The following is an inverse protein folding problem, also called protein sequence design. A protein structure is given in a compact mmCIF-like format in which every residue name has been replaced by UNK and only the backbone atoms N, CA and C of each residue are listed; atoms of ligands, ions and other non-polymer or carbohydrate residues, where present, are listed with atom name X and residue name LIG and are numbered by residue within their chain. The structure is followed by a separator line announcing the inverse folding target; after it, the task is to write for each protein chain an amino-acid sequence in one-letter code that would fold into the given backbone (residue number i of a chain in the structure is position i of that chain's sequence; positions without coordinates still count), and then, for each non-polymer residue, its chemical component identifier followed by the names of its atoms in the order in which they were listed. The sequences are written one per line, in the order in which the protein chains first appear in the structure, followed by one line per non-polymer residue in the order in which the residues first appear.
data_IF_062209788604
#
_entry.id   IF_062209788604
#
_cell.length_a   1.000
_cell.length_b   1.000
_cell.length_c   1.000
_cell.angle_alpha   90.00
_cell.angle_beta   90.00
_cell.angle_gamma   90.00
#
_symmetry.space_group_name_H-M   'P 1'
#
loop_
_entity.id
_entity.type
_entity.pdbx_description
1 polymer ?
#
# COMPACT_ATOMS: atom_id res chain seq x y z
N UNK A 1 -15.43 2.31 -35.38
CA UNK A 1 -13.79 2.07 -34.97
C UNK A 1 -13.83 2.79 -33.03
N UNK A 2 -13.86 4.39 -32.88
CA UNK A 2 -13.91 4.39 -31.79
C UNK A 2 -14.76 4.06 -30.53
N UNK A 3 -16.19 3.28 -31.05
CA UNK A 3 -16.64 2.64 -29.93
C UNK A 3 -16.41 1.67 -29.99
N UNK A 4 -15.89 0.62 -30.72
CA UNK A 4 -14.91 -0.80 -30.71
C UNK A 4 -13.97 -0.70 -29.86
N UNK A 5 -13.07 0.72 -30.01
CA UNK A 5 -11.87 0.75 -28.70
C UNK A 5 -12.33 0.86 -27.40
N UNK A 6 -13.20 2.12 -27.29
CA UNK A 6 -13.80 1.48 -26.23
C UNK A 6 -14.29 0.89 -25.46
N UNK A 7 -15.45 0.07 -25.97
CA UNK A 7 -15.47 -1.16 -25.61
C UNK A 7 -14.76 -2.22 -25.35
N UNK A 8 -13.72 -2.62 -26.16
CA UNK A 8 -12.53 -3.25 -25.52
C UNK A 8 -11.56 -2.84 -24.69
N UNK A 9 -11.60 -1.41 -24.21
CA UNK A 9 -11.11 -0.92 -22.78
C UNK A 9 -11.79 -1.28 -21.53
N UNK A 10 -13.08 -1.03 -21.73
CA UNK A 10 -14.45 -1.04 -20.93
C UNK A 10 -13.95 -2.36 -20.24
N UNK A 11 -14.39 -3.73 -21.54
CA UNK A 11 -14.35 -5.17 -21.32
C UNK A 11 -12.34 -5.10 -20.79
N UNK A 12 -11.40 -4.89 -21.40
CA UNK A 12 -10.07 -4.97 -20.69
C UNK A 12 -10.32 -4.19 -19.13
N UNK A 13 -10.56 -3.20 -18.98
CA UNK A 13 -10.57 -2.68 -17.41
C UNK A 13 -11.34 -3.52 -16.69
N UNK A 14 -12.71 -4.31 -16.95
CA UNK A 14 -13.53 -5.29 -16.29
C UNK A 14 -13.14 -6.53 -15.63
N UNK A 15 -11.71 -6.42 -16.44
CA UNK A 15 -10.58 -8.20 -15.57
C UNK A 15 -9.93 -7.41 -14.80
N UNK A 16 -10.37 -8.49 -13.59
CA UNK A 16 -9.27 -8.14 -12.68
C UNK A 16 -7.69 -8.26 -12.61
N UNK A 17 -7.06 -8.99 -14.04
CA UNK A 17 -6.04 -9.05 -14.62
C UNK A 17 -5.64 -7.73 -14.92
N UNK A 18 -5.94 -6.57 -15.51
CA UNK A 18 -5.70 -5.60 -15.94
C UNK A 18 -5.07 -4.41 -15.00
N UNK A 19 -5.79 -4.52 -13.65
CA UNK A 19 -4.85 -3.75 -12.60
C UNK A 19 -3.45 -4.11 -12.46
N UNK A 20 -3.34 -5.25 -12.67
CA UNK A 20 -1.80 -5.86 -12.42
C UNK A 20 -0.62 -5.94 -13.66
N UNK A 21 -1.60 -5.77 -14.80
CA UNK A 21 -1.04 -5.44 -15.96
C UNK A 21 -0.01 -3.94 -16.27
N UNK A 22 -1.44 -2.65 -15.54
CA UNK A 22 -0.94 -1.73 -15.84
C UNK A 22 -0.29 -1.41 -14.56
N UNK A 23 -0.60 -1.67 -13.28
CA UNK A 23 0.77 -1.81 -12.44
C UNK A 23 2.36 -2.45 -13.03
N UNK A 24 2.27 -3.25 -13.73
CA UNK A 24 3.26 -3.59 -14.28
C UNK A 24 4.02 -3.07 -15.54
N UNK A 25 3.23 -2.17 -16.15
CA UNK A 25 3.36 -1.30 -17.24
C UNK A 25 3.72 0.01 -16.50
N UNK A 26 3.28 0.74 -15.57
CA UNK A 26 3.90 1.84 -14.85
C UNK A 26 5.00 1.79 -14.25
N UNK A 27 5.38 0.32 -13.55
CA UNK A 27 6.70 0.27 -13.21
C UNK A 27 7.66 -0.03 -14.16
N UNK A 28 7.51 -0.71 -15.29
CA UNK A 28 8.44 -0.45 -16.66
C UNK A 28 8.17 1.00 -16.70
N UNK A 29 7.64 1.50 -17.39
CA UNK A 29 7.50 3.08 -18.07
C UNK A 29 8.75 4.13 -16.69
N UNK A 30 8.39 3.75 -15.41
CA UNK A 30 9.21 4.61 -14.01
C UNK A 30 10.82 4.02 -14.60
N UNK A 31 10.89 3.03 -14.64
CA UNK A 31 12.54 2.23 -14.30
C UNK A 31 12.84 2.84 -15.92
N UNK A 32 12.26 3.02 -17.08
CA UNK A 32 13.27 3.33 -18.65
C UNK A 32 13.06 4.78 -18.36
N UNK A 33 11.97 5.63 -17.96
CA UNK A 33 12.25 6.91 -17.52
C UNK A 33 13.49 7.28 -16.59
N UNK A 34 13.71 6.65 -15.54
CA UNK A 34 14.85 6.78 -14.42
C UNK A 34 15.85 6.40 -14.79
N UNK A 35 16.32 5.66 -15.54
CA UNK A 35 17.51 5.27 -16.76
C UNK A 35 18.07 5.78 -18.07
N UNK A 36 16.51 7.10 -18.63
CA UNK A 36 17.03 8.07 -20.07
C UNK A 36 17.57 8.61 -19.71
N UNK A 37 18.02 9.99 -20.54
CA UNK A 37 17.95 10.92 -20.38
C UNK A 37 16.75 11.85 -19.67
N UNK A 38 15.88 11.16 -20.15
CA UNK A 38 14.67 12.19 -19.19
C UNK A 38 15.23 11.99 -17.38
N UNK A 39 15.86 11.16 -16.78
CA UNK A 39 15.79 10.70 -15.48
C UNK A 39 16.00 12.45 -14.41
N UNK A 40 16.79 13.55 -15.21
CA UNK A 40 16.47 14.69 -14.15
C UNK A 40 14.97 15.33 -14.26
N UNK A 41 14.40 15.21 -15.47
CA UNK A 41 13.14 15.45 -15.53
C UNK A 41 12.41 15.25 -14.91
N UNK A 42 12.12 14.19 -14.67
CA UNK A 42 11.47 13.53 -14.22
C UNK A 42 12.02 13.78 -12.64
N UNK A 43 12.64 13.51 -12.29
CA UNK A 43 13.30 13.76 -10.89
C UNK A 43 13.12 15.34 -10.06
N UNK A 44 13.23 16.00 -11.14
CA UNK A 44 13.39 17.31 -11.11
C UNK A 44 11.94 17.61 -10.63
N UNK A 45 10.54 16.93 -11.59
CA UNK A 45 9.34 17.03 -11.44
C UNK A 45 8.96 16.61 -10.05
N UNK A 46 9.35 15.73 -9.16
CA UNK A 46 9.34 14.79 -7.96
C UNK A 46 9.34 15.76 -7.14
N UNK A 47 10.62 16.43 -7.23
CA UNK A 47 11.27 16.77 -6.12
C UNK A 47 11.04 18.41 -6.23
N UNK A 48 9.63 18.93 -7.09
CA UNK A 48 9.44 19.93 -7.10
C UNK A 48 8.90 20.19 -5.82
N UNK A 49 9.32 21.78 -4.95
CA UNK A 49 8.36 22.07 -3.95
C UNK A 49 6.64 22.52 -4.15
N UNK A 50 5.98 21.75 -3.13
CA UNK A 50 4.82 22.32 -3.59
C UNK A 50 4.21 22.58 -2.31
N UNK A 51 3.68 23.92 -1.92
CA UNK A 51 3.12 24.50 -0.90
C UNK A 51 2.12 25.29 -0.83
N UNK A 52 1.78 24.60 0.11
CA UNK A 52 -0.39 25.15 0.38
C UNK A 52 -0.19 25.87 2.21
N UNK A 53 -0.37 26.87 1.76
CA UNK A 53 -0.51 28.06 2.99
C UNK A 53 -1.66 29.09 2.82
N UNK A 54 -2.07 28.92 4.33
CA UNK A 54 -3.53 29.25 4.53
C UNK A 54 -3.21 29.96 5.93
N UNK A 55 -3.33 31.30 5.73
CA UNK A 55 -2.82 32.52 6.73
C UNK A 55 -1.64 32.05 7.32
N UNK A 56 -1.38 31.69 8.71
CA UNK A 56 -0.06 31.19 9.22
C UNK A 56 0.01 29.93 9.13
N UNK A 57 -1.05 29.01 8.75
CA UNK A 57 -0.61 27.70 8.45
C UNK A 57 0.11 27.25 7.05
N UNK A 58 0.95 26.43 7.38
CA UNK A 58 1.87 26.26 6.27
C UNK A 58 2.77 25.06 6.04
N UNK A 59 2.33 24.43 4.67
CA UNK A 59 2.56 22.53 4.53
C UNK A 59 3.61 23.11 2.81
N UNK A 60 4.89 22.53 3.33
CA UNK A 60 5.36 22.45 2.36
C UNK A 60 6.32 21.32 2.14
N UNK A 61 6.02 20.83 0.95
CA UNK A 61 6.36 19.29 1.03
C UNK A 61 7.04 19.14 -0.90
N UNK A 62 7.93 18.32 -1.39
CA UNK A 62 8.16 17.67 -2.24
C UNK A 62 7.07 17.50 -2.88
N UNK A 63 6.92 17.51 -4.05
CA UNK A 63 5.48 16.70 -5.04
C UNK A 63 5.19 15.53 -4.78
N UNK A 64 6.35 14.42 -4.57
CA UNK A 64 6.61 13.53 -4.37
C UNK A 64 5.80 13.08 -2.96
N UNK A 65 6.52 13.80 -1.65
CA UNK A 65 5.11 12.98 -0.71
C UNK A 65 3.93 13.82 -0.92
N UNK A 66 3.34 14.71 -1.43
CA UNK A 66 1.98 15.12 -2.14
C UNK A 66 1.05 13.69 -2.22
N UNK A 67 1.88 12.65 -3.90
CA UNK A 67 1.83 12.07 -4.07
C UNK A 67 1.53 11.34 -3.38
N UNK A 68 2.32 10.86 -2.45
CA UNK A 68 2.70 9.56 -1.40
C UNK A 68 1.49 9.45 -0.32
N UNK A 69 1.19 10.94 0.57
CA UNK A 69 0.24 10.73 1.46
C UNK A 69 -1.26 10.82 0.82
N UNK A 70 -1.43 11.24 -0.70
CA UNK A 70 -2.65 11.76 -1.20
C UNK A 70 -3.25 10.24 -1.50
N UNK A 71 -2.27 9.41 -2.65
CA UNK A 71 -2.83 8.32 -2.66
C UNK A 71 -2.45 7.06 -1.60
N UNK A 72 -1.86 7.24 -0.75
CA UNK A 72 -1.70 5.86 0.35
C UNK A 72 -2.52 6.72 0.98
N UNK A 73 -3.44 7.51 1.54
CA UNK A 73 -4.49 7.97 2.36
C UNK A 73 -6.09 6.90 1.33
N UNK A 74 -5.95 7.47 -0.18
CA UNK A 74 -7.19 6.52 -0.71
C UNK A 74 -7.05 4.76 -0.85
N UNK A 75 -5.48 4.47 -0.98
CA UNK A 75 -5.67 3.00 -0.81
C UNK A 75 -6.03 2.65 0.50
N UNK A 76 -5.17 3.06 1.46
CA UNK A 76 -5.42 2.59 2.98
C UNK A 76 -6.90 3.11 3.48
N UNK A 77 -7.69 3.98 2.66
CA UNK A 77 -8.96 4.05 3.58
C UNK A 77 -10.06 2.95 2.34
N UNK A 78 -9.60 2.24 0.94
CA UNK A 78 -10.21 0.92 0.35
C UNK A 78 -9.75 -0.37 1.38
N UNK A 79 -8.50 -0.30 1.61
CA UNK A 79 -8.03 -1.83 2.46
C UNK A 79 -9.23 -1.94 3.92
N UNK A 80 -8.93 -0.50 4.81
CA UNK A 80 -9.85 -0.23 5.96
C UNK A 80 -11.10 -0.77 5.70
N UNK A 81 -12.24 -0.38 4.32
CA UNK A 81 -13.26 -0.81 4.09
C UNK A 81 -13.21 -2.59 3.90
N UNK A 82 -12.35 -2.93 2.89
CA UNK A 82 -12.02 -4.19 2.95
C UNK A 82 -12.05 -4.91 4.27
N UNK A 83 -11.32 -4.56 4.94
CA UNK A 83 -10.75 -5.14 6.46
C UNK A 83 -12.34 -5.49 6.93
N UNK A 84 -12.82 -4.46 7.14
CA UNK A 84 -14.32 -4.05 7.50
C UNK A 84 -15.33 -5.07 7.38
N UNK A 85 -15.36 -5.42 6.21
CA UNK A 85 -15.85 -6.01 5.40
C UNK A 85 -15.56 -7.49 6.10
N UNK A 86 -13.65 -8.04 5.59
CA UNK A 86 -13.49 -9.34 6.11
C UNK A 86 -14.18 -9.86 7.53
N UNK A 87 -13.77 -8.32 8.48
CA UNK A 87 -14.49 -8.84 9.63
C UNK A 87 -16.07 -8.91 9.83
N UNK A 88 -16.82 -8.75 9.21
CA UNK A 88 -18.21 -8.75 9.37
C UNK A 88 -18.51 -9.97 9.06
N UNK A 89 -18.04 -10.43 7.59
CA UNK A 89 -19.12 -11.58 6.92
C UNK A 89 -17.46 -12.49 5.85
N UNK A 90 -16.49 -12.12 6.11
CA UNK A 90 -15.16 -13.00 5.22
C UNK A 90 -14.60 -13.46 6.19
N UNK A 91 -13.46 -14.09 5.77
CA UNK A 91 -12.56 -14.89 6.43
C UNK A 91 -12.23 -14.44 7.93
N UNK A 92 -11.88 -13.49 8.21
CA UNK A 92 -11.74 -12.84 9.55
C UNK A 92 -12.55 -12.82 10.51
N UNK A 93 -14.19 -13.07 10.08
CA UNK A 93 -15.39 -12.83 11.08
C UNK A 93 -15.20 -14.12 12.27
N UNK A 94 -14.05 -14.95 12.23
CA UNK A 94 -14.37 -15.79 13.43
C UNK A 94 -13.03 -16.81 13.38
N UNK A 95 -12.93 -16.67 14.82
CA UNK A 95 -11.42 -16.74 15.34
C UNK A 95 -11.01 -18.36 13.88
N UNK A 96 -11.72 -19.41 14.50
CA UNK A 96 -11.08 -20.50 13.70
C UNK A 96 -10.83 -20.01 12.33
N UNK A 97 -11.39 -19.08 11.45
CA UNK A 97 -11.18 -19.14 9.87
C UNK A 97 -9.88 -18.32 10.14
N UNK A 98 -10.01 -17.16 11.19
CA UNK A 98 -8.96 -15.95 11.29
C UNK A 98 -7.43 -16.69 11.50
N UNK A 99 -7.43 -17.57 12.44
CA UNK A 99 -6.38 -17.99 12.58
C UNK A 99 -5.11 -18.50 11.85
N UNK A 100 -5.53 -18.95 10.51
CA UNK A 100 -4.51 -19.26 9.51
C UNK A 100 -3.94 -18.22 8.97
N UNK A 101 -4.92 -17.22 8.64
CA UNK A 101 -4.42 -15.95 7.63
C UNK A 101 -3.41 -15.29 8.71
N UNK A 102 -4.19 -15.20 10.26
CA UNK A 102 -3.35 -14.33 10.99
C UNK A 102 -1.85 -14.80 11.05
N UNK A 103 -1.82 -16.12 11.99
CA UNK A 103 -0.40 -16.87 12.00
C UNK A 103 0.32 -16.91 10.35
N UNK A 104 0.31 -16.62 9.51
CA UNK A 104 0.19 -16.68 8.44
C UNK A 104 1.40 -15.16 7.86
N UNK A 105 0.32 -14.61 8.36
CA UNK A 105 0.88 -12.85 8.36
C UNK A 105 1.93 -12.44 9.10
N UNK A 106 1.69 -12.70 10.24
CA UNK A 106 2.66 -12.99 11.36
C UNK A 106 4.33 -13.30 11.31
N UNK A 107 4.42 -14.52 10.88
CA UNK A 107 5.72 -15.46 9.95
C UNK A 107 5.86 -14.60 9.05
N UNK A 108 4.85 -14.12 8.40
CA UNK A 108 5.08 -13.56 7.29
C UNK A 108 5.89 -12.34 6.98
N UNK A 109 5.69 -11.52 8.27
CA UNK A 109 6.20 -10.25 8.17
C UNK A 109 7.46 -9.92 9.42
N UNK A 110 8.09 -11.24 10.56
CA UNK A 110 8.43 -11.33 11.47
C UNK A 110 9.73 -12.20 10.82
N UNK A 111 9.15 -12.97 9.88
CA UNK A 111 10.76 -14.24 9.16
C UNK A 111 11.53 -13.23 8.30
N UNK A 112 10.72 -12.18 7.68
CA UNK A 112 11.68 -10.97 6.94
C UNK A 112 12.43 -10.19 7.30
N UNK A 113 11.98 -9.62 8.47
CA UNK A 113 12.27 -9.10 9.23
C UNK A 113 13.50 -9.26 9.99
N UNK A 114 13.19 -10.16 10.61
CA UNK A 114 14.49 -11.12 11.32
C UNK A 114 15.74 -11.31 10.49
N UNK A 115 15.10 -11.46 9.20
CA UNK A 115 16.59 -12.02 8.13
C UNK A 115 16.68 -10.75 8.17
N UNK A 116 16.43 -9.65 7.96
CA UNK A 116 17.03 -8.32 7.27
C UNK A 116 17.81 -7.67 9.03
N UNK A 117 17.79 -8.09 9.50
CA UNK A 117 18.40 -7.80 11.30
C UNK A 117 19.52 -8.51 11.57
N UNK A 118 19.72 -9.81 10.93
CA UNK A 118 20.34 -10.72 10.98
C UNK A 118 21.47 -10.35 9.81
N UNK A 119 21.09 -10.17 8.80
CA UNK A 119 21.89 -9.80 7.59
C UNK A 119 22.34 -8.15 7.84
N UNK A 120 22.22 -7.55 8.62
CA UNK A 120 22.68 -5.54 8.85
C UNK A 120 23.04 -5.65 10.13
N UNK A 121 23.48 -6.80 11.09
CA UNK A 121 23.42 -6.45 12.21
C UNK A 121 24.48 -5.04 12.84
N UNK A 122 26.05 -5.63 11.65
CA UNK A 122 26.97 -4.71 11.56
C UNK A 122 27.15 -3.40 10.94
N UNK A 123 25.87 -3.10 10.80
CA UNK A 123 25.60 -1.38 10.08
C UNK A 123 24.49 -0.87 11.09
N UNK A 124 24.90 -0.43 11.76
CA UNK A 124 23.31 0.16 12.60
C UNK A 124 22.55 0.87 12.05
N UNK A 125 23.21 1.74 10.94
CA UNK A 125 22.27 2.59 9.95
C UNK A 125 21.44 2.03 9.49
N UNK A 126 21.30 0.50 8.88
CA UNK A 126 20.63 -0.15 8.09
C UNK A 126 19.71 -0.61 8.94
N UNK A 127 19.52 -0.82 10.54
CA UNK A 127 18.84 -1.47 11.35
C UNK A 127 17.31 -0.29 11.07
N UNK A 128 17.16 0.92 10.86
CA UNK A 128 16.38 1.23 10.61
C UNK A 128 15.61 0.70 9.84
N UNK A 129 16.20 0.38 8.74
CA UNK A 129 15.00 -0.32 7.63
C UNK A 129 14.49 -1.61 7.88
N UNK A 130 14.41 -1.84 9.44
CA UNK A 130 13.77 -3.41 9.70
C UNK A 130 12.29 -3.70 8.48
N UNK A 131 11.46 -3.07 8.90
CA UNK A 131 10.39 -3.13 8.58
C UNK A 131 10.40 -2.97 6.86
N UNK A 132 10.92 -2.88 6.16
CA UNK A 132 10.99 -2.55 4.45
C UNK A 132 10.08 -4.10 3.91
N UNK A 133 10.90 -5.03 4.46
CA UNK A 133 10.83 -6.26 3.98
C UNK A 133 9.42 -7.09 4.62
N UNK A 134 8.94 -6.35 5.02
CA UNK A 134 7.44 -7.10 5.85
C UNK A 134 6.26 -6.60 5.04
N UNK A 135 6.37 -5.26 3.66
CA UNK A 135 5.40 -5.17 3.59
C UNK A 135 5.23 -5.66 2.16
N UNK A 136 3.78 -6.13 1.79
CA UNK A 136 3.45 -6.98 0.70
C UNK A 136 2.86 -6.20 -0.08
N UNK A 137 3.21 -6.13 -1.43
CA UNK A 137 2.22 -5.82 -2.46
C UNK A 137 0.81 -5.88 -3.03
N UNK A 138 0.24 -6.33 -2.52
CA UNK A 138 -1.09 -6.90 -2.56
C UNK A 138 -1.75 -6.90 -4.28
N UNK A 139 -1.82 -5.89 -4.69
CA UNK A 139 -2.08 -5.29 -6.20
C UNK A 139 -1.08 -6.63 -7.19
N UNK A 140 0.04 -6.42 -6.96
CA UNK A 140 0.98 -7.49 -7.65
C UNK A 140 0.83 -9.00 -7.53
N UNK A 141 0.36 -8.70 -6.48
CA UNK A 141 0.70 -10.39 -5.83
C UNK A 141 -0.73 -11.15 -6.40
N UNK A 142 -2.13 -10.19 -6.28
CA UNK A 142 -3.27 -11.02 -7.31
C UNK A 142 -3.30 -10.39 -8.58
N UNK A 143 -2.39 -9.29 -9.35
CA UNK A 143 -2.18 -9.59 -10.83
C UNK A 143 -1.51 -10.78 -10.95
N UNK A 144 -0.32 -11.16 -10.48
CA UNK A 144 0.47 -12.28 -10.49
C UNK A 144 -0.55 -13.40 -11.03
N UNK A 145 -1.49 -13.67 -9.55
CA UNK A 145 -2.23 -14.73 -9.26
C UNK A 145 -3.20 -14.93 -10.33
N UNK A 146 -3.62 -13.86 -11.18
CA UNK A 146 -4.58 -13.89 -12.20
C UNK A 146 -4.03 -14.14 -13.62
N UNK A 147 -3.02 -13.91 -13.42
CA UNK A 147 -2.30 -14.55 -15.02
C UNK A 147 -1.92 -15.89 -14.98
N UNK A 148 -1.95 -16.77 -13.99
CA UNK A 148 -2.13 -18.49 -13.98
C UNK A 148 -3.85 -19.13 -13.89
N UNK A 149 -4.94 -17.89 -13.82
CA UNK A 149 -6.12 -18.20 -14.73
C UNK A 149 -6.92 -19.17 -13.87
N UNK A 150 -7.22 -19.61 -14.46
CA UNK A 150 -8.12 -20.97 -13.75
C UNK A 150 -8.02 -22.01 -12.76
N UNK A 151 -6.17 -21.97 -13.33
CA UNK A 151 -5.79 -23.32 -12.38
C UNK A 151 -6.12 -23.25 -10.53
N UNK A 152 -5.89 -21.83 -10.31
CA UNK A 152 -5.91 -21.21 -9.01
C UNK A 152 -7.28 -21.41 -8.21
N UNK A 153 -7.52 -22.27 -7.12
CA UNK A 153 -8.75 -22.18 -6.61
C UNK A 153 -9.63 -20.79 -5.76
N UNK A 154 -10.18 -20.52 -5.59
CA UNK A 154 -10.54 -19.56 -5.68
C UNK A 154 -10.80 -18.88 -3.90
N UNK A 155 -10.52 -20.37 -3.20
CA UNK A 155 -10.18 -20.09 -1.68
C UNK A 155 -8.63 -19.43 -1.35
N UNK A 156 -7.68 -19.78 -2.21
CA UNK A 156 -6.48 -19.60 -2.59
C UNK A 156 -6.19 -18.16 -3.21
N UNK A 157 -7.26 -17.45 -3.78
CA UNK A 157 -7.00 -16.18 -3.82
C UNK A 157 -7.53 -14.96 -2.43
N UNK A 158 -8.58 -15.29 -1.98
CA UNK A 158 -9.19 -15.18 -0.57
C UNK A 158 -8.22 -14.86 0.87
N UNK A 159 -7.64 -16.20 0.55
CA UNK A 159 -6.68 -16.73 1.93
C UNK A 159 -5.38 -15.37 1.63
N UNK A 160 -4.87 -15.04 0.02
CA UNK A 160 -3.51 -14.28 0.10
C UNK A 160 -4.03 -12.75 0.40
N UNK A 161 -5.73 -12.80 -0.13
CA UNK A 161 -6.06 -11.34 -0.11
C UNK A 161 -6.01 -11.29 1.57
N UNK A 162 -6.90 -11.88 2.61
CA UNK A 162 -6.69 -11.63 4.10
C UNK A 162 -5.26 -11.86 4.22
N UNK A 163 -4.49 -12.32 3.96
CA UNK A 163 -3.11 -12.84 4.84
C UNK A 163 -2.50 -10.67 4.18
N UNK A 164 -2.54 -10.19 2.80
CA UNK A 164 -1.87 -9.05 2.53
C UNK A 164 -2.43 -8.55 3.23
N UNK A 165 -3.79 -8.11 3.31
CA UNK A 165 -4.56 -7.18 4.30
C UNK A 165 -3.83 -7.04 5.72
N UNK A 166 -3.44 -7.86 6.83
CA UNK A 166 -3.30 -8.36 7.78
C UNK A 166 -1.48 -7.65 7.82
N UNK A 167 -0.61 -7.99 6.77
CA UNK A 167 0.48 -7.82 6.56
C UNK A 167 0.56 -6.30 6.57
N UNK A 168 -0.75 -5.60 5.72
CA UNK A 168 -0.87 -4.00 5.01
C UNK A 168 -0.76 -2.95 6.45
N UNK A 169 -2.30 -3.86 7.22
CA UNK A 169 -2.66 -3.29 8.73
C UNK A 169 -1.11 -3.08 9.59
N UNK A 170 -0.21 -4.19 9.34
CA UNK A 170 0.95 -4.68 10.54
C UNK A 170 2.36 -3.67 10.23
N UNK A 171 2.05 -3.56 8.80
CA UNK A 171 3.36 -2.49 8.24
C UNK A 171 3.11 -1.02 8.09
N UNK A 172 1.65 -0.85 7.96
CA UNK A 172 1.61 0.73 8.47
C UNK A 172 1.36 1.30 9.97
N UNK A 173 1.36 0.04 10.69
CA UNK A 173 1.27 0.18 12.36
C UNK A 173 2.37 0.23 13.22
N UNK A 174 3.74 -0.47 12.39
CA UNK A 174 5.14 -0.85 12.59
C UNK A 174 5.65 0.95 12.60
N UNK A 175 4.80 1.21 10.83
CA UNK A 175 5.63 2.36 10.59
C UNK A 175 5.52 3.68 11.58
N UNK A 176 3.69 3.66 11.42
CA UNK A 176 3.08 5.03 12.86
C UNK A 176 3.87 4.69 13.86
N UNK A 177 4.00 4.09 14.94
CA UNK A 177 4.75 3.57 16.21
C UNK A 177 5.90 3.99 16.21
N UNK A 178 7.08 3.19 15.12
CA UNK A 178 8.09 3.49 15.13
C UNK A 178 9.33 4.47 14.52
N UNK A 179 8.12 4.58 13.27
CA UNK A 179 9.00 6.30 12.09
C UNK A 179 8.13 7.17 12.39
N UNK A 180 7.38 7.35 13.00
CA UNK A 180 6.86 8.50 13.24
C UNK A 180 7.90 9.81 13.99
N UNK A 181 8.83 10.70 13.61
CA UNK A 181 9.55 11.41 14.38
C UNK A 181 9.10 12.52 15.20
N UNK A 182 8.01 13.12 14.30
CA UNK A 182 7.25 14.11 14.95
C UNK A 182 5.72 13.96 15.03
N UNK A 183 5.17 14.11 15.97
CA UNK A 183 3.66 14.21 16.22
C UNK A 183 2.87 15.51 17.12
N UNK A 184 1.92 16.47 15.97
CA UNK A 184 1.77 17.35 16.27
C UNK A 184 0.25 17.40 17.40
N UNK A 185 0.38 17.43 18.31
CA UNK A 185 -0.51 17.23 19.59
C UNK A 185 -1.51 18.29 18.87
N UNK A 186 -1.57 19.62 18.43
CA UNK A 186 -2.71 20.14 17.28
C UNK A 186 -3.24 19.50 16.23
N UNK A 187 -2.91 18.83 15.44
CA UNK A 187 -3.36 17.66 14.49
C UNK A 187 -3.90 16.75 14.68
N UNK A 188 -3.11 16.25 16.37
CA UNK A 188 -3.93 14.73 16.93
C UNK A 188 -5.26 15.38 17.49
N UNK A 189 -5.80 16.55 18.24
CA UNK A 189 -6.86 17.02 18.25
C UNK A 189 -8.01 17.26 17.63
N UNK A 190 -7.14 18.07 16.46
CA UNK A 190 -8.11 17.94 15.23
C UNK A 190 -9.01 16.46 14.58
N UNK A 191 -7.80 15.54 14.56
CA UNK A 191 -8.00 14.02 14.23
C UNK A 191 -9.27 13.32 15.10
N UNK A 192 -8.85 13.46 16.26
CA UNK A 192 -9.94 13.20 17.11
C UNK A 192 -11.06 13.63 17.31
N UNK A 193 -11.55 15.18 16.81
CA UNK A 193 -12.79 15.81 16.82
C UNK A 193 -13.03 15.38 15.66
N UNK A 194 -12.30 14.92 14.39
CA UNK A 194 -13.09 14.84 13.06
C UNK A 194 -13.10 13.52 12.97
N UNK A 195 -12.94 12.66 13.75
CA UNK A 195 -13.39 10.65 14.07
C UNK A 195 -14.76 11.45 15.05
N UNK A 196 -15.19 11.75 16.13
CA UNK A 196 -16.03 12.07 17.10
C UNK A 196 -17.09 12.19 16.60
N UNK A 197 -16.88 13.35 14.81
CA UNK A 197 -18.29 13.80 14.47
C UNK A 197 -18.79 12.77 13.26
N UNK A 198 -17.45 11.75 12.71
CA UNK A 198 -17.73 10.90 12.06
C UNK A 198 -18.51 9.31 13.07
N UNK A 199 -18.38 9.43 14.01
CA UNK A 199 -19.41 8.64 14.71
C UNK A 199 -20.71 9.11 15.52
N UNK A 200 -20.98 10.08 15.80
CA UNK A 200 -22.14 10.74 15.89
C UNK A 200 -23.11 10.88 15.36
#
# INVERSE_FOLDING_TARGET
MLSSVRNAIDEFLARETSAGFMLFAAALLALAAVNSPLAPHYDGLLQTAVELRVGAFEIAKPLQLWINDGLMAVFFFLVGLEVKREIVQGELSSMEKAGLPIVAAIGGMAVPALVFVAVNRDVAANLAGWAIPAATDIAFALGVLALLGKRIPAALKILLLAIAIIDDIGAIAIIAVFYTADVSVFALGLAAIAIAVLVA
#
